data_IF_779015290511
#
_entry.id   IF_779015290511
#
_cell.length_a   1.000
_cell.length_b   1.000
_cell.length_c   1.000
_cell.angle_alpha   90.00
_cell.angle_beta   90.00
_cell.angle_gamma   90.00
#
_symmetry.space_group_name_H-M   'P 1'
#
loop_
_entity.id
_entity.type
_entity.pdbx_description
1 polymer ?
#
# COMPACT_ATOMS: atom_id res chain seq x y z
N UNK A 1 -3.39 24.65 -6.72
CA UNK A 1 -3.12 23.25 -7.30
C UNK A 1 -2.50 22.77 -5.51
N UNK A 2 -2.53 21.78 -5.12
CA UNK A 2 -2.32 20.93 -3.92
C UNK A 2 -0.49 20.57 -4.36
N UNK A 3 0.09 20.58 -2.88
CA UNK A 3 1.56 20.66 -3.22
C UNK A 3 1.89 18.86 -3.44
N UNK A 4 2.91 18.91 -4.34
CA UNK A 4 3.28 17.55 -4.50
C UNK A 4 3.29 16.65 -2.90
N UNK A 5 2.61 15.68 -2.99
CA UNK A 5 3.08 14.58 -1.48
C UNK A 5 3.78 13.64 -1.55
N UNK A 6 4.76 14.06 -0.85
CA UNK A 6 6.64 13.28 -0.79
C UNK A 6 6.07 11.40 -0.81
N UNK A 7 6.42 10.81 -1.61
CA UNK A 7 6.70 9.42 -1.50
C UNK A 7 8.17 9.02 -0.74
N UNK A 8 7.70 8.06 0.22
CA UNK A 8 8.70 7.49 0.94
C UNK A 8 9.41 6.21 0.66
N UNK A 9 10.71 5.47 0.88
CA UNK A 9 10.84 4.51 0.71
C UNK A 9 10.66 4.27 2.44
N UNK A 10 11.00 2.72 2.25
CA UNK A 10 10.22 1.88 3.34
C UNK A 10 11.63 2.21 4.59
N UNK A 11 12.89 3.07 3.82
CA UNK A 11 13.72 3.09 4.70
C UNK A 11 13.76 4.61 5.68
N UNK A 12 13.76 5.43 4.19
CA UNK A 12 13.44 6.80 4.61
C UNK A 12 12.18 6.88 5.63
N UNK A 13 11.25 6.19 6.07
CA UNK A 13 9.86 5.81 6.68
C UNK A 13 10.78 5.62 8.17
N UNK A 14 11.90 4.09 8.25
CA UNK A 14 12.53 3.55 9.11
C UNK A 14 13.01 4.96 9.88
N UNK A 15 13.95 5.36 9.23
CA UNK A 15 14.66 6.59 9.67
C UNK A 15 14.01 7.82 10.63
N UNK A 16 13.12 8.76 9.48
CA UNK A 16 12.43 9.84 9.85
C UNK A 16 11.55 9.36 11.35
N UNK A 17 10.74 8.00 11.43
CA UNK A 17 9.73 7.27 12.35
C UNK A 17 10.60 6.73 13.39
N UNK A 18 11.93 6.95 13.28
CA UNK A 18 12.88 5.57 14.34
C UNK A 18 12.01 5.73 16.02
N UNK A 19 12.52 7.08 16.16
CA UNK A 19 11.54 6.96 17.93
C UNK A 19 10.51 6.26 18.36
N UNK A 20 9.26 6.76 17.22
CA UNK A 20 7.94 6.02 17.41
C UNK A 20 8.00 4.64 17.11
N UNK A 21 8.50 3.75 16.08
CA UNK A 21 8.82 2.96 15.98
C UNK A 21 9.09 1.76 17.03
N UNK A 22 10.77 2.68 17.79
CA UNK A 22 11.18 1.78 18.73
C UNK A 22 10.34 2.22 19.87
N UNK A 23 9.80 3.12 20.09
CA UNK A 23 9.09 3.50 21.88
C UNK A 23 7.73 3.49 21.64
N UNK A 24 7.13 2.40 21.46
CA UNK A 24 5.28 2.87 20.67
C UNK A 24 5.01 3.10 22.15
N UNK A 25 5.18 2.72 23.44
CA UNK A 25 4.67 2.97 24.59
C UNK A 25 4.92 4.47 24.67
N UNK A 26 5.83 5.21 24.44
CA UNK A 26 6.00 7.07 24.98
C UNK A 26 5.05 7.53 23.78
N UNK A 27 5.11 7.18 22.56
CA UNK A 27 3.68 7.79 21.72
C UNK A 27 2.64 7.62 21.48
N UNK A 28 2.06 6.56 22.36
CA UNK A 28 0.90 6.20 22.65
C UNK A 28 0.57 5.11 21.42
N UNK A 29 1.34 4.38 21.09
CA UNK A 29 1.13 3.93 19.29
C UNK A 29 0.37 2.65 19.40
N UNK A 30 -1.03 2.78 18.42
CA UNK A 30 -1.77 1.36 18.08
C UNK A 30 -1.63 0.86 16.93
N UNK A 31 -1.55 -0.08 16.66
CA UNK A 31 -1.65 -1.09 15.57
C UNK A 31 -2.70 -0.97 14.94
N UNK A 32 -2.94 -0.37 13.38
CA UNK A 32 -4.30 -0.16 12.64
C UNK A 32 -3.75 -0.89 11.34
N UNK A 33 -5.24 -1.30 10.57
CA UNK A 33 -5.30 -2.35 9.40
C UNK A 33 -6.38 -1.64 8.22
N UNK A 34 -5.75 -1.49 6.97
CA UNK A 34 -6.63 -1.55 6.17
C UNK A 34 -6.67 -2.18 5.34
N UNK A 35 -7.51 -3.09 4.81
CA UNK A 35 -8.06 -4.15 3.69
C UNK A 35 -8.30 -2.66 2.66
N UNK A 36 -7.41 -2.81 1.29
CA UNK A 36 -7.56 -2.04 0.16
C UNK A 36 -8.03 -3.61 -0.99
N UNK A 37 -8.29 -3.57 -2.12
CA UNK A 37 -8.29 -4.26 -3.10
C UNK A 37 -7.02 -3.99 -4.01
N UNK A 38 -6.45 -4.45 -4.17
CA UNK A 38 -5.28 -4.78 -5.56
C UNK A 38 -6.18 -5.41 -7.13
N UNK A 39 -6.36 -4.76 -7.97
CA UNK A 39 -6.68 -4.76 -9.23
C UNK A 39 -5.85 -5.10 -10.67
N UNK A 40 -6.14 -6.44 -11.14
CA UNK A 40 -5.71 -6.38 -12.54
C UNK A 40 -6.79 -6.63 -13.72
N UNK A 41 -6.21 -6.23 -15.07
CA UNK A 41 -7.29 -6.02 -16.17
C UNK A 41 -7.04 -7.16 -16.96
N UNK A 42 -7.49 -8.17 -17.08
CA UNK A 42 -7.69 -8.93 -18.27
C UNK A 42 -7.78 -8.90 -19.44
N UNK A 43 -7.45 -8.19 -20.16
CA UNK A 43 -8.19 -8.06 -21.81
C UNK A 43 -9.39 -8.53 -22.05
N UNK A 44 -10.31 -8.13 -22.66
CA UNK A 44 -11.10 -9.02 -24.07
C UNK A 44 -10.44 -9.44 -24.46
N UNK A 45 -10.82 -10.81 -25.39
CA UNK A 45 -10.13 -11.09 -26.65
C UNK A 45 -10.83 -10.31 -27.42
N UNK A 46 -9.74 -9.96 -28.50
CA UNK A 46 -10.09 -9.31 -30.16
C UNK A 46 -11.14 -10.41 -31.17
N UNK A 47 -11.57 -11.37 -30.54
CA UNK A 47 -12.12 -12.64 -31.55
C UNK A 47 -13.82 -12.27 -30.69
N UNK A 48 -13.87 -12.08 -29.41
CA UNK A 48 -14.88 -11.94 -29.09
C UNK A 48 -14.96 -12.57 -27.92
N UNK A 49 -14.16 -13.94 -27.82
CA UNK A 49 -14.61 -15.31 -27.23
C UNK A 49 -14.32 -14.92 -25.96
N UNK A 50 -13.48 -13.86 -24.79
CA UNK A 50 -13.81 -13.45 -23.85
C UNK A 50 -13.83 -12.09 -23.30
N UNK A 51 -14.83 -11.85 -22.67
CA UNK A 51 -14.85 -10.54 -21.83
C UNK A 51 -14.30 -10.19 -21.54
N UNK A 52 -14.09 -8.54 -21.25
CA UNK A 52 -12.87 -7.65 -20.39
C UNK A 52 -13.38 -8.66 -18.51
N UNK A 53 -12.07 -9.20 -17.96
CA UNK A 53 -12.00 -9.49 -16.61
C UNK A 53 -11.76 -8.61 -15.72
N UNK A 54 -11.91 -8.39 -14.73
CA UNK A 54 -11.13 -7.95 -13.48
C UNK A 54 -11.02 -8.67 -11.91
N UNK A 55 -9.83 -8.85 -11.97
CA UNK A 55 -9.18 -9.51 -10.82
C UNK A 55 -8.72 -8.69 -9.48
N UNK A 56 -9.69 -8.98 -8.63
CA UNK A 56 -9.38 -8.26 -7.44
C UNK A 56 -8.99 -8.96 -6.48
N UNK A 57 -7.48 -8.75 -5.95
CA UNK A 57 -7.09 -9.38 -4.30
C UNK A 57 -7.20 -8.21 -2.87
N UNK A 58 -8.15 -9.01 -2.03
CA UNK A 58 -7.61 -8.16 -0.88
C UNK A 58 -6.44 -7.58 -0.66
N UNK A 59 -5.92 -6.75 -0.43
CA UNK A 59 -4.50 -6.13 0.35
C UNK A 59 -4.45 -5.43 1.18
N UNK A 60 -3.97 -6.06 2.59
CA UNK A 60 -3.48 -5.64 3.83
C UNK A 60 -2.32 -4.69 4.20
N UNK A 61 -2.92 -3.40 4.21
CA UNK A 61 -1.43 -2.58 4.97
C UNK A 61 -2.14 -2.06 6.57
N UNK A 62 -0.69 -2.14 6.85
CA UNK A 62 -0.60 -2.19 8.42
C UNK A 62 -0.05 -0.69 8.81
N UNK A 63 -0.65 -0.29 9.62
CA UNK A 63 -0.28 1.47 10.02
C UNK A 63 0.19 0.87 11.77
N UNK A 64 1.21 1.54 12.03
CA UNK A 64 1.52 2.11 13.29
C UNK A 64 0.50 3.72 13.59
N UNK A 65 0.08 3.72 14.08
CA UNK A 65 -1.05 5.19 15.05
C UNK A 65 -0.17 5.81 15.72
N UNK A 66 0.64 7.11 15.89
CA UNK A 66 1.08 7.57 17.04
C UNK A 66 0.85 8.53 17.15
N UNK A 67 1.21 9.20 18.56
CA UNK A 67 0.46 10.50 19.16
C UNK A 67 2.41 11.33 19.10
N UNK A 68 2.22 11.99 18.61
CA UNK A 68 3.77 13.69 18.93
C UNK A 68 3.18 14.39 18.84
N UNK A 69 4.12 15.08 19.96
CA UNK A 69 3.97 16.35 20.65
C UNK A 69 4.28 17.09 19.38
N UNK A 70 3.39 17.62 18.67
CA UNK A 70 3.69 19.62 18.24
C UNK A 70 3.75 20.40 18.97
N UNK A 71 4.79 21.21 19.15
CA UNK A 71 4.95 22.74 19.39
C UNK A 71 4.23 23.60 18.45
N UNK A 72 3.06 24.19 18.71
CA UNK A 72 2.47 25.45 17.85
C UNK A 72 2.48 26.47 19.02
N UNK A 73 3.12 27.85 17.91
CA UNK A 73 2.87 29.27 18.79
C UNK A 73 1.30 29.48 18.46
N UNK A 74 0.94 30.04 19.12
CA UNK A 74 -0.61 30.83 19.13
C UNK A 74 -0.57 32.28 20.35
N UNK A 75 -0.84 33.11 19.47
CA UNK A 75 -0.50 34.44 20.23
C UNK A 75 1.00 34.66 20.86
N UNK A 76 2.07 34.28 20.39
CA UNK A 76 3.36 34.77 21.68
C UNK A 76 3.47 33.39 22.28
N UNK A 77 2.45 32.47 22.50
CA UNK A 77 2.56 31.38 23.81
C UNK A 77 2.83 30.11 23.19
N UNK A 78 3.91 29.26 23.71
CA UNK A 78 3.96 28.01 23.08
C UNK A 78 2.78 27.13 23.52
N UNK A 79 2.07 26.19 22.75
CA UNK A 79 1.41 25.45 23.12
C UNK A 79 1.69 23.79 22.67
N UNK A 80 2.08 22.84 23.53
CA UNK A 80 2.19 21.72 23.05
C UNK A 80 0.69 20.68 22.87
N UNK A 81 0.87 20.42 22.09
CA UNK A 81 -0.61 19.08 21.53
C UNK A 81 0.19 18.07 20.72
N UNK A 82 -0.55 17.22 21.02
CA UNK A 82 -0.73 15.55 20.35
C UNK A 82 -1.10 15.89 18.98
N UNK A 83 -0.54 15.94 17.98
CA UNK A 83 -1.04 15.11 16.85
C UNK A 83 -0.91 13.27 16.49
N UNK A 84 -1.83 13.15 15.90
CA UNK A 84 -1.44 11.64 15.75
C UNK A 84 -1.36 11.37 13.92
N UNK A 85 -0.35 10.96 14.38
CA UNK A 85 0.14 10.10 12.50
C UNK A 85 0.39 8.87 12.63
N UNK A 86 -0.29 8.18 11.08
CA UNK A 86 -0.37 6.76 10.40
C UNK A 86 1.18 7.21 9.89
N UNK A 87 2.14 6.08 10.27
CA UNK A 87 3.19 5.66 9.42
C UNK A 87 3.31 4.38 9.22
N UNK A 88 3.02 3.75 7.57
CA UNK A 88 2.97 2.60 7.16
C UNK A 88 4.08 1.89 7.61
N UNK A 89 3.57 0.44 8.09
CA UNK A 89 4.47 -0.63 8.42
C UNK A 89 4.47 -2.10 7.60
N UNK A 90 3.06 -2.14 6.33
CA UNK A 90 3.40 -2.89 5.84
C UNK A 90 4.42 -3.39 5.54
N UNK A 91 4.78 -4.99 5.35
CA UNK A 91 5.56 -5.45 4.73
C UNK A 91 5.47 -6.88 4.03
N UNK A 92 6.61 -7.16 3.46
CA UNK A 92 6.50 -8.48 2.49
C UNK A 92 5.64 -9.85 2.95
N UNK A 93 5.97 -9.72 4.75
CA UNK A 93 4.98 -10.83 5.43
C UNK A 93 3.41 -10.85 5.60
N UNK A 94 2.93 -9.30 5.28
CA UNK A 94 1.97 -8.87 5.83
C UNK A 94 1.03 -9.60 5.28
N UNK A 95 0.92 -10.12 3.89
CA UNK A 95 -0.04 -10.71 2.63
C UNK A 95 0.08 -11.94 2.41
N UNK A 96 1.28 -12.61 3.46
CA UNK A 96 1.83 -13.67 2.79
C UNK A 96 0.64 -14.96 2.63
N UNK A 97 -0.38 -14.48 3.82
CA UNK A 97 -1.21 -15.60 3.71
C UNK A 97 -2.18 -15.96 2.59
N UNK A 98 -2.13 -14.82 1.23
CA UNK A 98 -2.42 -14.86 0.36
C UNK A 98 -2.15 -16.00 -0.68
N UNK A 99 -0.67 -16.05 -0.46
CA UNK A 99 0.22 -16.79 -0.93
C UNK A 99 -0.11 -18.51 -1.24
N UNK A 100 -0.60 -18.80 0.25
CA UNK A 100 -0.75 -19.53 0.93
C UNK A 100 -1.60 -20.70 -0.45
N UNK A 101 -0.66 -22.11 -1.02
CA UNK A 101 -1.88 -23.05 -1.91
C UNK A 101 -2.89 -23.38 -1.42
N UNK A 102 -3.10 -23.40 0.12
CA UNK A 102 -4.28 -23.36 1.12
C UNK A 102 -5.43 -22.97 0.91
N UNK A 103 -5.52 -21.41 0.56
CA UNK A 103 -5.92 -20.22 0.74
C UNK A 103 -7.09 -20.33 -0.16
N UNK A 104 -7.87 -19.58 0.36
CA UNK A 104 -9.56 -19.44 -0.34
C UNK A 104 -8.93 -18.27 -1.43
N UNK A 105 -8.13 -17.84 -1.55
CA UNK A 105 -7.62 -16.97 -2.68
C UNK A 105 -6.69 -17.70 -3.69
N UNK A 106 -5.95 -18.54 -3.56
CA UNK A 106 -4.69 -18.97 -4.38
C UNK A 106 -5.06 -19.20 -5.89
N UNK A 107 -6.25 -19.53 -6.46
CA UNK A 107 -6.59 -19.33 -7.69
C UNK A 107 -6.71 -18.10 -7.92
N UNK A 108 -7.31 -16.99 -7.56
CA UNK A 108 -8.15 -15.69 -7.91
C UNK A 108 -5.72 -14.87 -8.19
N UNK A 109 -4.81 -15.60 -6.60
CA UNK A 109 -3.79 -14.86 -6.81
C UNK A 109 -2.90 -15.61 -8.08
N UNK A 110 -3.24 -16.62 -8.54
CA UNK A 110 -2.84 -17.41 -9.56
C UNK A 110 -3.17 -16.44 -11.07
N UNK A 111 -4.21 -16.42 -10.95
CA UNK A 111 -5.01 -15.41 -12.33
C UNK A 111 -4.18 -14.08 -12.04
N UNK A 112 -4.41 -13.40 -10.82
CA UNK A 112 -3.98 -12.17 -10.88
C UNK A 112 -2.26 -12.34 -11.68
N UNK A 113 -1.31 -13.00 -11.24
CA UNK A 113 -0.38 -13.02 -11.56
C UNK A 113 0.27 -12.63 -12.69
N UNK A 114 -0.80 -14.29 -13.59
CA UNK A 114 -0.83 -14.56 -14.90
C UNK A 114 -1.05 -13.19 -15.79
N UNK A 115 -2.46 -12.11 -15.50
CA UNK A 115 -2.56 -11.35 -15.81
C UNK A 115 -1.95 -9.80 -15.90
N UNK A 116 -1.40 -9.91 -14.74
CA UNK A 116 -0.56 -8.68 -14.43
C UNK A 116 1.12 -9.01 -15.47
N UNK A 117 1.40 -10.44 -15.61
CA UNK A 117 2.77 -10.63 -16.59
C UNK A 117 1.92 -10.09 -18.24
N UNK A 118 1.20 -10.90 -18.33
CA UNK A 118 1.04 -10.91 -19.38
C UNK A 118 0.37 -8.81 -19.77
N UNK A 119 -0.38 -8.57 -19.08
CA UNK A 119 -0.57 -6.64 -18.74
C UNK A 119 1.17 -6.23 -19.09
N UNK A 120 1.71 -6.52 -17.95
CA UNK A 120 3.27 -6.36 -18.61
C UNK A 120 3.75 -6.18 -19.96
N UNK A 121 3.75 -7.63 -20.18
CA UNK A 121 4.29 -7.82 -21.47
C UNK A 121 3.47 -6.92 -22.82
N UNK A 122 2.15 -6.54 -22.82
CA UNK A 122 1.26 -5.97 -23.66
C UNK A 122 1.80 -4.24 -23.72
N UNK A 123 2.25 -3.35 -22.39
CA UNK A 123 2.25 -2.74 -22.46
C UNK A 123 4.13 -2.65 -22.81
N UNK A 124 5.11 -3.45 -22.66
CA UNK A 124 5.73 -3.03 -23.13
C UNK A 124 6.16 -3.14 -24.79
N UNK A 125 5.19 -4.10 -25.57
CA UNK A 125 5.27 -4.20 -26.98
C UNK A 125 4.67 -3.03 -27.22
N UNK A 126 3.61 -2.20 -26.47
CA UNK A 126 3.48 -1.17 -27.11
C UNK A 126 4.04 0.23 -26.95
N UNK A 127 5.12 0.89 -26.18
CA UNK A 127 5.97 1.57 -26.13
C UNK A 127 7.24 0.98 -26.63
N UNK A 128 7.31 -0.12 -27.51
CA UNK A 128 8.22 -0.15 -27.97
C UNK A 128 7.51 -0.12 -29.78
N UNK A 129 6.64 0.20 -30.10
CA UNK A 129 5.59 0.65 -31.36
C UNK A 129 5.59 -0.75 -32.08
N UNK A 130 5.60 -2.34 -31.36
CA UNK A 130 5.25 -3.28 -32.07
C UNK A 130 3.82 -3.94 -32.03
N UNK A 131 3.06 -2.97 -31.97
CA UNK A 131 1.23 -3.43 -31.74
C UNK A 131 0.71 -2.68 -32.83
#
# INVERSE_FOLDING_TARGET
MAPPIPVFSASEIKNQYSEQLNNPEKYECHLKSLTQHECTFRPASLDGSRPLEIICLPFKRIFQRCAIPTTTKKNGEKIITKTWINIEVTNSETNQDLFDPNSKYAADVKDFMNTEHELKKFLEQEAEGNL
#
